data_IF_756432220350
#
_entry.id   IF_756432220350
#
_cell.length_a   1.000
_cell.length_b   1.000
_cell.length_c   1.000
_cell.angle_alpha   90.00
_cell.angle_beta   90.00
_cell.angle_gamma   90.00
#
_symmetry.space_group_name_H-M   'P 1'
#
loop_
_entity.id
_entity.type
_entity.pdbx_description
1 polymer ?
#
# COMPACT_ATOMS: atom_id res chain seq x y z
N UNK A 1 41.99 -45.99 62.57
CA UNK A 1 40.34 -45.56 62.20
C UNK A 1 40.12 -43.97 62.54
N UNK A 2 40.84 -43.07 61.29
CA UNK A 2 41.08 -41.70 61.26
C UNK A 2 40.49 -41.65 59.35
N UNK A 3 40.15 -40.41 59.20
CA UNK A 3 40.13 -40.09 57.43
C UNK A 3 38.75 -40.50 57.10
N UNK A 4 37.25 -40.32 56.84
CA UNK A 4 36.58 -40.40 56.39
C UNK A 4 35.33 -38.72 56.68
N UNK A 5 35.68 -37.90 56.97
CA UNK A 5 34.66 -36.88 57.40
C UNK A 5 34.93 -35.27 56.88
N UNK A 6 36.47 -35.11 55.94
CA UNK A 6 36.25 -33.90 55.75
C UNK A 6 36.08 -33.51 54.06
N UNK A 7 35.51 -34.61 53.30
CA UNK A 7 35.27 -34.53 52.10
C UNK A 7 33.60 -34.06 51.47
N UNK A 8 33.07 -34.21 52.66
CA UNK A 8 31.61 -34.27 52.14
C UNK A 8 31.15 -32.46 52.40
N UNK A 9 31.84 -31.45 53.28
CA UNK A 9 31.23 -30.47 53.57
C UNK A 9 31.52 -29.56 52.12
N UNK A 10 32.85 -29.99 51.79
CA UNK A 10 33.47 -28.78 50.33
C UNK A 10 32.50 -29.17 49.42
N UNK A 11 31.79 -30.24 48.87
CA UNK A 11 31.16 -30.32 47.01
C UNK A 11 29.56 -29.51 47.15
N UNK A 12 29.22 -29.68 48.64
CA UNK A 12 27.94 -28.85 48.74
C UNK A 12 28.14 -27.17 49.11
N UNK A 13 28.97 -26.77 49.23
CA UNK A 13 29.18 -25.28 49.46
C UNK A 13 29.51 -25.08 48.03
N UNK A 14 30.14 -25.72 46.73
CA UNK A 14 30.51 -25.28 46.06
C UNK A 14 29.61 -25.60 44.65
N UNK A 15 28.69 -26.44 44.74
CA UNK A 15 27.43 -26.39 44.08
C UNK A 15 26.33 -25.43 44.60
N UNK A 16 26.86 -25.02 45.81
CA UNK A 16 25.42 -24.02 45.88
C UNK A 16 26.26 -22.73 45.58
N UNK A 17 26.95 -22.38 45.49
CA UNK A 17 27.90 -20.93 44.23
C UNK A 17 27.59 -21.12 43.05
N UNK A 18 27.67 -22.77 42.46
CA UNK A 18 27.58 -22.67 41.06
C UNK A 18 25.91 -22.12 40.81
N UNK A 19 25.20 -22.56 41.51
CA UNK A 19 23.12 -22.42 41.53
C UNK A 19 23.00 -21.02 41.73
N UNK A 20 23.85 -19.93 42.57
CA UNK A 20 23.73 -18.80 42.72
C UNK A 20 24.80 -17.93 41.75
N UNK A 21 25.08 -18.37 40.75
CA UNK A 21 26.31 -17.30 39.52
C UNK A 21 25.90 -17.30 38.23
N UNK A 22 24.51 -18.01 38.34
CA UNK A 22 23.32 -17.83 37.09
C UNK A 22 21.72 -17.25 37.34
N UNK A 23 21.97 -16.07 37.98
CA UNK A 23 21.27 -15.10 38.06
C UNK A 23 21.59 -14.04 37.20
N UNK A 24 21.75 -14.06 35.99
CA UNK A 24 21.70 -13.79 34.68
C UNK A 24 20.85 -12.63 34.98
N UNK A 25 21.39 -11.05 35.12
CA UNK A 25 20.76 -10.03 35.15
C UNK A 25 19.97 -10.29 33.77
N UNK A 26 18.66 -10.39 33.82
CA UNK A 26 17.14 -9.95 33.47
C UNK A 26 17.39 -8.77 33.02
N UNK A 27 18.60 -8.26 32.27
CA UNK A 27 18.82 -6.96 31.83
C UNK A 27 16.75 -7.04 31.48
N UNK A 28 16.10 -5.36 31.60
CA UNK A 28 15.36 -5.33 31.69
C UNK A 28 14.79 -5.16 30.00
N UNK A 29 14.17 -6.25 29.27
CA UNK A 29 14.20 -6.36 28.24
C UNK A 29 13.48 -4.99 27.73
N UNK A 30 14.93 -4.25 26.89
CA UNK A 30 13.65 -3.03 26.29
C UNK A 30 12.43 -3.39 25.41
N UNK A 31 11.51 -3.15 26.15
CA UNK A 31 9.92 -3.40 25.32
C UNK A 31 10.00 -2.60 24.10
N UNK A 32 9.72 -3.89 23.05
CA UNK A 32 10.07 -3.44 21.80
C UNK A 32 8.95 -2.68 21.39
N UNK A 33 9.50 -1.99 19.88
CA UNK A 33 8.55 -0.98 19.30
C UNK A 33 6.95 -1.56 19.03
N UNK A 34 5.93 -1.26 19.01
CA UNK A 34 4.77 -1.98 18.45
C UNK A 34 4.13 -1.29 17.62
N UNK A 35 2.60 -1.37 17.08
CA UNK A 35 2.22 -0.57 16.55
C UNK A 35 0.71 -1.17 16.75
N UNK A 36 0.07 0.28 16.63
CA UNK A 36 -1.44 0.76 16.27
C UNK A 36 -2.07 1.13 15.25
N UNK A 37 -2.94 -0.13 15.15
CA UNK A 37 -3.70 -0.21 13.45
C UNK A 37 -4.39 0.01 13.85
N UNK A 38 -5.45 1.13 13.62
CA UNK A 38 -6.66 1.90 13.14
C UNK A 38 -7.78 1.68 12.15
N UNK A 39 -8.84 0.49 12.03
CA UNK A 39 -9.54 0.55 10.94
C UNK A 39 -10.86 1.59 10.65
N UNK A 40 -10.87 2.22 9.84
CA UNK A 40 -12.15 3.30 10.03
C UNK A 40 -13.07 2.52 9.21
N UNK A 41 -14.26 2.04 9.53
CA UNK A 41 -15.50 2.19 9.17
C UNK A 41 -16.26 3.00 7.96
N UNK A 42 -16.78 2.78 6.78
CA UNK A 42 -17.41 3.70 5.72
C UNK A 42 -18.21 4.81 6.57
N UNK A 43 -17.74 6.10 6.72
CA UNK A 43 -17.95 7.34 7.50
C UNK A 43 -18.35 8.58 6.67
N UNK A 44 -19.38 8.95 6.88
CA UNK A 44 -19.39 10.39 5.49
C UNK A 44 -18.33 11.83 6.08
N UNK A 45 -17.89 12.14 5.69
CA UNK A 45 -17.30 13.22 5.82
C UNK A 45 -17.66 14.58 5.13
N UNK A 46 -17.80 15.77 5.79
CA UNK A 46 -18.21 17.05 5.27
C UNK A 46 -16.45 17.44 4.29
N UNK A 47 -17.08 18.11 3.18
CA UNK A 47 -16.45 18.80 2.27
C UNK A 47 -16.84 19.61 1.36
N UNK A 48 -15.71 20.77 2.12
CA UNK A 48 -16.19 22.11 1.80
C UNK A 48 -15.98 22.56 0.37
N UNK A 49 -16.45 21.65 -0.50
CA UNK A 49 -16.83 21.73 -2.37
C UNK A 49 -18.53 21.50 -1.76
N UNK A 50 -19.14 22.58 -2.50
CA UNK A 50 -20.46 22.79 -2.84
C UNK A 50 -21.44 22.09 -1.75
N UNK A 51 -20.78 22.11 -0.55
CA UNK A 51 -21.94 21.48 0.73
C UNK A 51 -22.06 19.78 0.51
N UNK A 52 -20.71 19.55 -0.24
CA UNK A 52 -21.01 18.06 -0.64
C UNK A 52 -20.43 17.10 1.24
N UNK A 53 -20.95 15.62 0.81
CA UNK A 53 -19.91 14.56 1.66
C UNK A 53 -19.12 13.05 1.03
N UNK A 54 -18.54 12.67 1.53
CA UNK A 54 -17.84 11.83 1.11
C UNK A 54 -17.86 10.50 1.72
N UNK A 55 -18.40 9.74 2.02
CA UNK A 55 -18.05 8.32 2.68
C UNK A 55 -16.57 7.82 2.66
N UNK A 56 -16.04 8.22 3.37
CA UNK A 56 -14.48 7.66 3.43
C UNK A 56 -14.45 5.69 4.32
N UNK A 57 -13.18 5.05 3.89
CA UNK A 57 -12.79 3.93 4.88
C UNK A 57 -11.51 3.73 4.48
N UNK A 58 -10.68 3.02 5.18
CA UNK A 58 -9.15 3.24 4.95
C UNK A 58 -8.77 2.34 6.59
N UNK A 59 -7.37 3.08 6.49
CA UNK A 59 -6.60 3.02 8.18
C UNK A 59 -5.56 4.37 8.61
N UNK A 60 -5.58 4.57 9.59
CA UNK A 60 -4.56 5.34 10.34
C UNK A 60 -3.44 3.93 11.38
N UNK A 61 -2.47 4.64 11.20
CA UNK A 61 -1.37 3.59 12.02
C UNK A 61 -0.43 4.18 12.67
N UNK A 62 -0.23 4.14 13.88
CA UNK A 62 0.61 4.84 14.51
C UNK A 62 2.04 3.58 15.09
N UNK A 63 3.05 4.30 14.94
CA UNK A 63 4.34 3.16 15.62
C UNK A 63 4.00 3.71 16.87
N UNK A 64 4.39 2.86 18.15
CA UNK A 64 4.51 3.56 19.18
C UNK A 64 5.55 2.55 19.99
N UNK A 65 6.23 3.36 20.75
CA UNK A 65 7.70 3.25 21.24
C UNK A 65 7.34 3.77 22.65
N UNK A 66 7.46 2.58 23.98
CA UNK A 66 7.86 2.99 24.70
C UNK A 66 8.92 4.03 25.59
N UNK A 67 8.82 4.49 26.40
CA UNK A 67 9.93 5.83 26.39
C UNK A 67 9.15 5.99 28.10
N UNK A 68 10.41 6.01 29.17
CA UNK A 68 10.32 6.52 30.26
C UNK A 68 8.83 6.41 31.27
N UNK A 69 8.00 5.32 31.12
CA UNK A 69 6.92 5.04 31.75
C UNK A 69 5.95 5.45 30.78
N UNK A 70 6.06 6.17 29.86
CA UNK A 70 5.11 6.68 28.62
C UNK A 70 5.07 5.79 27.11
N UNK A 71 4.62 6.32 26.85
CA UNK A 71 4.10 6.07 25.44
C UNK A 71 4.35 6.79 24.44
N UNK A 72 5.45 6.68 23.61
CA UNK A 72 5.73 7.91 22.35
C UNK A 72 4.82 7.35 21.22
N UNK A 73 4.04 8.03 20.50
CA UNK A 73 3.09 8.07 18.99
C UNK A 73 3.62 8.38 17.99
N UNK A 74 4.15 7.87 17.35
CA UNK A 74 4.83 8.41 15.50
C UNK A 74 3.47 7.70 14.92
N UNK A 75 2.66 8.95 14.06
CA UNK A 75 1.96 8.58 12.57
C UNK A 75 2.82 8.34 11.73
N UNK A 76 2.68 6.86 11.42
CA UNK A 76 3.46 6.33 10.56
C UNK A 76 2.53 6.03 9.11
N UNK A 77 1.27 5.63 8.61
CA UNK A 77 0.09 5.80 7.92
C UNK A 77 -1.06 6.36 8.48
N UNK A 78 -1.54 7.16 7.15
CA UNK A 78 -2.90 7.60 6.75
C UNK A 78 -3.31 6.60 5.63
N UNK A 79 -4.17 6.56 5.50
CA UNK A 79 -4.68 5.70 3.98
C UNK A 79 -6.15 5.49 4.49
N UNK A 80 -6.43 6.82 3.51
CA UNK A 80 -8.09 6.61 2.99
C UNK A 80 -8.45 6.56 1.98
N UNK A 81 -9.21 6.50 0.95
CA UNK A 81 -10.54 6.74 0.49
C UNK A 81 -11.65 6.93 0.75
N UNK A 82 -12.27 7.79 -0.39
CA UNK A 82 -13.24 8.62 -0.38
C UNK A 82 -14.49 8.07 -1.73
N UNK A 83 -15.35 8.16 -1.43
CA UNK A 83 -16.59 7.97 -2.30
C UNK A 83 -16.27 9.76 -3.40
N UNK A 84 -16.73 9.59 -5.00
CA UNK A 84 -16.27 10.94 -5.28
C UNK A 84 -17.65 12.17 -4.64
N UNK A 85 -16.87 13.24 -4.77
CA UNK A 85 -17.46 14.96 -4.70
C UNK A 85 -18.09 15.13 -6.24
N UNK A 86 -19.30 15.80 -5.60
CA UNK A 86 -19.44 16.78 -6.79
C UNK A 86 -18.46 18.28 -6.53
N UNK A 87 -18.21 18.36 -7.48
CA UNK A 87 -16.92 19.93 -7.87
C UNK A 87 -17.77 20.46 -9.33
N UNK A 88 -16.97 21.98 -9.29
CA UNK A 88 -17.52 23.28 -10.31
C UNK A 88 -17.41 22.48 -11.77
N UNK A 89 -16.56 21.48 -11.97
CA UNK A 89 -15.95 20.95 -12.96
C UNK A 89 -16.55 19.68 -13.34
N UNK A 90 -17.47 19.51 -12.60
CA UNK A 90 -18.05 17.76 -12.53
C UNK A 90 -17.86 16.62 -11.38
N UNK A 91 -17.64 15.42 -11.60
CA UNK A 91 -17.64 14.51 -10.36
C UNK A 91 -16.13 14.24 -10.11
N UNK A 92 -15.18 14.28 -8.78
CA UNK A 92 -14.24 14.06 -8.43
C UNK A 92 -13.45 12.99 -9.09
N UNK A 93 -14.71 11.76 -9.24
CA UNK A 93 -13.78 10.43 -8.67
C UNK A 93 -13.85 10.23 -7.79
N UNK A 94 -13.34 8.79 -7.30
CA UNK A 94 -12.87 8.49 -5.94
C UNK A 94 -11.63 9.16 -5.27
N UNK A 95 -11.61 9.71 -4.17
CA UNK A 95 -10.55 10.42 -2.91
C UNK A 95 -9.71 9.53 -2.73
N UNK A 96 -8.42 9.76 -2.90
CA UNK A 96 -7.42 8.93 -2.76
C UNK A 96 -6.47 9.48 -1.93
N UNK A 97 -6.34 9.30 -0.38
CA UNK A 97 -5.38 10.58 0.68
C UNK A 97 -4.45 9.26 1.16
N UNK A 98 -2.79 9.97 1.07
CA UNK A 98 -2.12 9.36 1.60
C UNK A 98 -1.37 9.90 2.89
N UNK A 99 -0.51 9.99 3.50
CA UNK A 99 -0.11 10.48 3.96
C UNK A 99 1.41 10.75 3.68
N UNK A 100 1.99 12.54 3.71
CA UNK A 100 3.47 12.32 2.60
C UNK A 100 4.70 11.86 3.99
N UNK A 101 5.69 11.23 3.53
CA UNK A 101 6.84 10.89 4.38
C UNK A 101 7.43 12.20 5.16
N UNK A 102 7.51 11.44 6.50
CA UNK A 102 8.17 11.95 7.28
C UNK A 102 7.78 13.61 7.56
N UNK A 103 6.35 13.84 7.17
CA UNK A 103 5.74 15.18 7.39
C UNK A 103 4.53 15.19 8.71
N UNK A 104 4.65 13.71 9.58
CA UNK A 104 4.10 13.63 10.52
C UNK A 104 4.53 14.26 12.08
N UNK A 105 3.89 14.99 12.93
CA UNK A 105 4.28 15.22 14.04
C UNK A 105 2.88 14.75 14.83
N UNK A 106 3.10 14.06 16.55
CA UNK A 106 2.39 13.30 17.48
C UNK A 106 2.91 13.73 18.45
N UNK A 107 2.00 14.38 18.98
CA UNK A 107 1.92 14.08 20.71
C UNK A 107 0.82 13.67 21.85
N UNK A 108 1.21 12.77 22.36
CA UNK A 108 0.88 11.57 23.30
C UNK A 108 0.35 12.45 24.84
N UNK A 109 -0.98 12.34 25.40
CA UNK A 109 -1.35 12.73 26.75
C UNK A 109 -1.85 11.76 27.51
N UNK A 110 -1.03 10.73 28.35
CA UNK A 110 -1.31 9.79 28.81
C UNK A 110 -2.53 9.91 30.14
N UNK A 111 -2.83 11.50 30.78
CA UNK A 111 -3.92 11.25 31.20
C UNK A 111 -5.57 11.48 30.58
N UNK A 112 -5.56 12.14 29.32
CA UNK A 112 -6.30 12.33 28.45
C UNK A 112 -6.69 11.03 27.86
N UNK A 113 -5.74 10.64 27.46
CA UNK A 113 -5.40 9.10 26.64
C UNK A 113 -5.48 9.87 25.03
N UNK A 114 -5.09 10.88 24.73
CA UNK A 114 -5.52 11.49 23.25
C UNK A 114 -3.75 11.45 22.50
N UNK A 115 -4.23 11.68 21.77
CA UNK A 115 -2.78 11.45 20.35
C UNK A 115 -3.34 12.96 19.60
N UNK A 116 -2.39 14.35 19.47
CA UNK A 116 -3.00 15.33 18.57
C UNK A 116 -1.75 14.68 17.72
N UNK A 117 -1.91 14.40 16.08
CA UNK A 117 -1.31 14.58 14.98
C UNK A 117 -1.44 15.99 14.35
N UNK A 118 -0.47 16.38 13.49
CA UNK A 118 -0.27 17.16 12.51
C UNK A 118 0.66 16.73 11.23
N UNK A 119 0.26 16.68 10.18
CA UNK A 119 0.55 16.06 8.74
C UNK A 119 0.65 17.04 7.73
N UNK A 120 1.30 16.39 6.72
CA UNK A 120 0.80 16.51 5.26
C UNK A 120 0.28 15.72 4.76
N UNK A 121 -0.77 15.70 3.77
CA UNK A 121 -1.02 14.54 3.22
C UNK A 121 -1.47 15.28 1.63
N UNK A 122 -1.09 13.63 1.00
CA UNK A 122 -1.18 13.87 -0.72
C UNK A 122 -2.35 13.46 -0.92
N UNK A 123 -3.13 14.25 -1.67
CA UNK A 123 -4.55 14.35 -1.86
C UNK A 123 -4.61 13.89 -3.50
N UNK A 124 -5.30 12.83 -3.80
CA UNK A 124 -5.66 12.98 -5.74
C UNK A 124 -7.06 12.51 -5.84
N UNK A 125 -7.37 12.98 -7.31
CA UNK A 125 -8.50 12.50 -7.51
C UNK A 125 -8.56 12.50 -9.26
N UNK A 126 -9.10 11.57 -9.58
CA UNK A 126 -9.03 11.40 -10.92
C UNK A 126 -9.13 12.56 -11.33
N UNK A 127 -10.07 13.59 -11.19
CA UNK A 127 -10.72 14.66 -11.78
C UNK A 127 -9.35 15.53 -12.24
N UNK A 128 -8.02 15.43 -11.48
CA UNK A 128 -6.92 16.07 -11.70
C UNK A 128 -6.72 15.69 -13.02
N UNK A 129 -6.18 14.54 -13.12
CA UNK A 129 -5.61 13.46 -14.40
C UNK A 129 -6.21 14.02 -15.49
N UNK A 130 -7.92 13.89 -15.55
CA UNK A 130 -8.67 14.37 -16.15
C UNK A 130 -8.50 15.93 -17.14
N UNK A 131 -7.99 17.18 -16.16
CA UNK A 131 -8.32 18.29 -16.44
C UNK A 131 -6.94 18.85 -16.67
N UNK A 132 -5.29 17.97 -15.70
CA UNK A 132 -4.13 18.34 -16.21
C UNK A 132 -2.99 17.46 -16.74
N UNK A 133 -3.81 16.64 -17.23
CA UNK A 133 -2.85 14.42 -17.44
C UNK A 133 -2.11 14.80 -16.36
N UNK A 134 -1.06 13.83 -16.53
CA UNK A 134 -0.45 13.38 -15.85
C UNK A 134 1.33 14.15 -15.89
N UNK A 135 2.06 14.12 -14.92
CA UNK A 135 3.56 14.93 -14.83
C UNK A 135 4.42 14.39 -15.95
N UNK A 136 4.37 15.12 -16.61
CA UNK A 136 5.90 14.69 -17.18
C UNK A 136 6.94 15.05 -16.84
N UNK A 137 8.10 13.83 -16.78
CA UNK A 137 8.82 14.24 -16.83
C UNK A 137 10.29 15.30 -16.62
N UNK A 138 11.25 15.71 -15.81
CA UNK A 138 12.13 16.93 -16.62
C UNK A 138 12.63 16.26 -17.74
N UNK A 139 12.91 17.42 -18.81
CA UNK A 139 14.11 17.38 -19.65
C UNK A 139 15.62 16.64 -19.01
N UNK A 140 15.83 15.77 -19.87
CA UNK A 140 17.23 14.63 -19.15
C UNK A 140 16.87 13.88 -18.00
N UNK A 141 15.72 13.90 -17.36
CA UNK A 141 15.52 12.91 -16.27
C UNK A 141 14.10 11.60 -16.96
N UNK A 142 14.65 10.55 -16.64
CA UNK A 142 13.56 9.46 -16.76
C UNK A 142 12.57 9.11 -18.46
N UNK A 143 12.80 8.00 -18.25
CA UNK A 143 11.93 7.55 -19.21
C UNK A 143 9.97 7.95 -18.95
N UNK A 144 9.65 8.35 -20.15
CA UNK A 144 8.48 9.03 -20.08
C UNK A 144 7.02 8.32 -20.15
N UNK A 145 7.23 7.31 -19.63
CA UNK A 145 6.17 5.93 -19.17
C UNK A 145 5.88 5.91 -17.89
N UNK A 146 6.29 6.89 -17.09
CA UNK A 146 5.76 7.31 -15.60
C UNK A 146 4.50 8.35 -15.65
N UNK A 147 3.74 7.62 -15.61
CA UNK A 147 1.89 8.22 -15.76
C UNK A 147 1.60 9.09 -14.55
N UNK A 148 2.60 9.51 -13.67
CA UNK A 148 2.58 9.98 -12.28
C UNK A 148 1.37 11.05 -12.22
N UNK A 149 0.50 10.95 -11.36
CA UNK A 149 -0.75 11.79 -11.30
C UNK A 149 -0.51 13.01 -10.68
N UNK A 150 -0.81 14.57 -10.68
CA UNK A 150 -0.84 15.68 -10.03
C UNK A 150 -1.97 14.85 -8.75
N UNK A 151 -0.75 15.37 -7.26
CA UNK A 151 -1.74 15.57 -6.51
C UNK A 151 -1.41 17.06 -5.58
N UNK A 152 -2.62 16.96 -5.38
CA UNK A 152 -2.91 18.57 -3.84
C UNK A 152 -2.34 18.30 -2.59
N UNK A 153 -1.44 19.32 -1.93
CA UNK A 153 -1.14 18.58 -0.74
C UNK A 153 -1.81 19.17 0.49
N UNK A 154 -2.38 18.62 1.50
CA UNK A 154 -3.49 19.08 2.32
C UNK A 154 -2.38 19.17 3.80
N UNK A 155 -2.47 20.25 4.49
CA UNK A 155 -2.18 20.13 6.03
C UNK A 155 -3.21 19.63 6.93
N UNK A 156 -3.22 18.50 7.95
CA UNK A 156 -3.75 18.13 8.65
C UNK A 156 -3.36 17.83 9.91
N UNK A 157 -4.89 17.82 10.52
CA UNK A 157 -4.91 17.77 12.29
C UNK A 157 -5.56 16.78 12.29
N UNK A 158 -5.49 15.87 13.59
CA UNK A 158 -6.00 14.48 13.78
C UNK A 158 -6.15 14.37 15.18
N UNK A 159 -6.87 14.32 15.95
CA UNK A 159 -7.47 14.51 17.55
C UNK A 159 -7.96 12.84 17.20
N UNK A 160 -7.18 11.84 18.35
CA UNK A 160 -7.51 10.35 18.32
C UNK A 160 -7.63 10.66 19.94
N UNK A 161 -9.02 10.11 20.58
CA UNK A 161 -9.15 9.88 21.81
C UNK A 161 -9.37 8.21 21.73
N UNK A 162 -8.42 7.33 22.17
CA UNK A 162 -8.27 6.13 23.02
C UNK A 162 -9.42 5.97 23.99
N UNK A 163 -10.01 4.84 24.05
CA UNK A 163 -11.19 4.34 25.11
C UNK A 163 -10.07 3.75 26.26
N UNK A 164 -8.68 2.99 25.95
CA UNK A 164 -7.91 2.15 27.03
C UNK A 164 -6.47 3.22 26.42
N UNK A 165 -5.79 2.39 27.42
CA UNK A 165 -4.30 2.70 27.22
C UNK A 165 -3.68 1.57 26.52
N UNK A 166 -3.11 1.81 25.29
CA UNK A 166 -2.94 0.32 24.95
C UNK A 166 -1.69 -0.61 25.26
N UNK A 167 -1.67 -1.63 25.58
CA UNK A 167 -0.37 -2.18 25.65
C UNK A 167 -0.03 -3.03 24.81
N UNK A 168 1.55 -3.01 24.54
CA UNK A 168 2.47 -4.00 23.53
C UNK A 168 2.50 -5.17 24.52
N UNK A 169 1.75 -6.59 24.20
CA UNK A 169 1.87 -8.23 24.19
C UNK A 169 2.64 -8.03 23.46
N UNK A 170 2.63 -9.16 23.70
CA UNK A 170 3.43 -10.55 22.95
C UNK A 170 2.54 -11.11 21.48
N UNK A 171 1.24 -10.81 21.49
CA UNK A 171 0.95 -11.12 20.25
C UNK A 171 -0.30 -9.91 20.05
N UNK A 172 -1.20 -9.88 18.74
CA UNK A 172 -1.95 -9.13 18.40
C UNK A 172 -2.50 -8.97 20.07
N UNK A 173 -3.21 -7.67 19.75
CA UNK A 173 -4.28 -7.22 21.09
C UNK A 173 -5.42 -6.22 20.66
N UNK A 174 -6.81 -6.61 20.33
CA UNK A 174 -8.02 -6.07 19.91
C UNK A 174 -8.45 -5.09 20.95
N UNK A 175 -8.49 -3.52 20.96
CA UNK A 175 -9.19 -2.88 22.36
C UNK A 175 -10.56 -3.26 22.39
N UNK A 176 -11.47 -3.18 23.81
CA UNK A 176 -12.65 -3.39 23.70
C UNK A 176 -13.41 -2.04 23.19
N UNK A 177 -13.21 -0.75 23.71
CA UNK A 177 -14.23 -0.14 23.89
C UNK A 177 -13.83 1.10 21.78
N UNK A 178 -12.68 0.54 21.51
CA UNK A 178 -12.42 1.02 20.42
C UNK A 178 -11.41 2.49 20.36
N UNK A 179 -11.71 3.69 18.96
CA UNK A 179 -11.34 4.72 19.32
C UNK A 179 -12.20 5.93 18.62
N UNK A 180 -11.99 6.91 19.06
CA UNK A 180 -12.75 8.20 18.04
C UNK A 180 -11.44 9.32 17.92
N UNK A 181 -11.71 9.30 16.64
CA UNK A 181 -11.09 10.55 15.57
C UNK A 181 -12.00 11.93 15.43
N UNK A 182 -10.99 12.82 15.28
CA UNK A 182 -11.61 14.28 14.93
C UNK A 182 -10.24 14.39 14.14
N UNK A 183 -10.89 14.45 12.73
CA UNK A 183 -10.05 15.02 11.87
C UNK A 183 -10.79 16.68 11.11
N UNK A 184 -8.96 17.01 10.55
CA UNK A 184 -9.51 18.56 9.89
C UNK A 184 -8.42 18.77 8.93
N UNK A 185 -8.52 19.29 7.88
CA UNK A 185 -7.78 19.29 6.63
C UNK A 185 -7.79 20.31 6.30
N UNK A 186 -6.94 20.72 5.54
CA UNK A 186 -7.16 22.52 4.41
C UNK A 186 -6.09 22.02 3.82
N UNK A 187 -6.59 22.46 2.26
CA UNK A 187 -5.35 22.40 1.14
C UNK A 187 -4.11 23.91 1.35
N UNK A 188 -3.45 23.16 1.27
CA UNK A 188 -1.54 24.06 1.44
C UNK A 188 -1.22 24.34 0.17
N UNK A 189 -1.77 23.11 -0.97
CA UNK A 189 -1.15 23.12 -2.38
C UNK A 189 -1.83 22.55 -3.47
N UNK A 190 -2.06 23.72 -4.12
CA UNK A 190 -3.52 23.29 -4.60
C UNK A 190 -3.28 23.35 -6.18
N UNK A 191 -3.61 22.10 -7.06
CA UNK A 191 -3.42 21.89 -8.97
C UNK A 191 -4.59 22.36 -9.13
N UNK A 192 -5.49 21.48 -8.84
CA UNK A 192 -7.40 22.44 -9.14
C UNK A 192 -7.88 23.21 -7.95
N UNK A 193 -7.91 22.71 -7.05
CA UNK A 193 -8.66 23.27 -6.17
C UNK A 193 -9.78 23.00 -5.69
N UNK A 194 -10.55 22.15 -6.27
CA UNK A 194 -11.94 21.84 -5.78
C UNK A 194 -12.49 21.28 -4.66
N UNK A 195 -11.02 20.54 -4.00
CA UNK A 195 -11.55 20.17 -2.96
C UNK A 195 -10.92 21.13 -1.74
N UNK A 196 -11.77 22.19 -0.98
CA UNK A 196 -11.46 23.45 -0.07
C UNK A 196 -11.21 23.31 1.56
N UNK A 197 -11.77 21.89 2.03
CA UNK A 197 -11.28 21.64 3.23
C UNK A 197 -11.85 19.94 3.52
N UNK A 198 -11.79 19.11 4.36
CA UNK A 198 -11.98 17.81 4.52
C UNK A 198 -12.28 17.86 6.03
N UNK A 199 -13.48 17.37 6.55
CA UNK A 199 -13.71 17.32 8.08
C UNK A 199 -14.75 16.74 8.82
N UNK A 200 -13.91 15.96 9.91
CA UNK A 200 -15.62 15.22 10.20
C UNK A 200 -14.83 14.15 11.91
N UNK A 201 -15.76 13.88 12.05
CA UNK A 201 -15.77 12.54 13.10
C UNK A 201 -16.22 11.44 12.96
N UNK A 202 -14.83 10.02 13.63
CA UNK A 202 -15.19 8.83 13.16
C UNK A 202 -15.43 8.06 14.37
N UNK A 203 -15.61 6.86 14.42
CA UNK A 203 -15.74 6.08 15.18
C UNK A 203 -14.90 5.35 14.57
N UNK A 204 -13.59 4.44 15.39
CA UNK A 204 -12.64 3.31 14.97
C UNK A 204 -13.51 1.79 15.07
N UNK A 205 -13.59 0.96 14.01
CA UNK A 205 -14.35 -0.01 14.49
C UNK A 205 -13.42 -1.28 15.13
N UNK A 206 -12.15 -0.69 14.74
CA UNK A 206 -11.06 -2.30 15.05
C UNK A 206 -9.89 -0.88 15.43
N UNK A 207 -9.41 -1.09 16.34
CA UNK A 207 -8.04 -1.30 17.33
C UNK A 207 -6.86 -1.83 17.54
N UNK A 208 -5.83 -2.37 16.95
CA UNK A 208 -5.52 -3.65 17.33
C UNK A 208 -3.96 -3.24 17.82
N UNK A 209 -3.43 -3.52 18.71
CA UNK A 209 -1.66 -3.02 19.05
C UNK A 209 -1.03 -4.46 18.31
N UNK A 210 -0.45 -4.36 18.03
CA UNK A 210 0.58 -5.33 17.35
C UNK A 210 2.61 -4.90 17.87
N UNK A 211 3.27 -6.15 18.30
CA UNK A 211 4.32 -6.18 18.34
C UNK A 211 5.39 -6.16 17.34
N UNK A 212 6.10 -6.47 17.56
CA UNK A 212 7.75 -5.48 16.60
C UNK A 212 7.77 -7.12 14.94
N UNK A 213 6.51 -7.23 14.29
CA UNK A 213 6.65 -7.86 13.25
C UNK A 213 6.30 -7.41 12.16
N UNK A 214 6.70 -7.56 10.81
CA UNK A 214 6.23 -7.36 9.50
C UNK A 214 4.44 -7.82 9.54
N UNK A 215 3.66 -6.69 9.51
CA UNK A 215 2.55 -6.86 9.21
C UNK A 215 2.45 -7.21 7.44
N UNK A 216 1.73 -8.21 7.42
CA UNK A 216 1.58 -8.12 5.92
C UNK A 216 0.19 -7.61 5.58
N UNK A 217 0.47 -6.64 4.80
CA UNK A 217 -0.37 -5.69 3.85
C UNK A 217 -1.36 -6.43 2.70
N UNK A 218 -2.15 -5.83 2.61
CA UNK A 218 -3.44 -6.93 1.40
C UNK A 218 -4.00 -5.57 0.36
N UNK A 219 -3.80 -5.55 -0.86
CA UNK A 219 -4.49 -4.81 -1.81
C UNK A 219 -5.14 -5.54 -2.76
N UNK A 220 -6.17 -5.29 -3.20
CA UNK A 220 -7.18 -5.94 -4.33
C UNK A 220 -6.49 -6.12 -5.43
N UNK A 221 -6.65 -6.59 -6.59
CA UNK A 221 -6.31 -6.50 -7.94
C UNK A 221 -7.50 -7.31 -8.79
N UNK A 222 -7.65 -6.27 -9.61
CA UNK A 222 -8.84 -6.92 -10.65
C UNK A 222 -8.50 -6.90 -11.79
N UNK A 223 -8.60 -8.42 -12.32
CA UNK A 223 -7.98 -8.47 -13.56
C UNK A 223 -9.06 -8.35 -14.64
N UNK A 224 -9.13 -7.32 -15.44
CA UNK A 224 -10.11 -7.20 -16.34
C UNK A 224 -9.37 -7.62 -18.19
N UNK A 225 -9.98 -8.38 -18.60
CA UNK A 225 -9.95 -9.43 -19.93
C UNK A 225 -10.65 -8.98 -20.97
N UNK A 226 -10.00 -8.88 -22.41
CA UNK A 226 -10.68 -8.65 -23.27
C UNK A 226 -11.51 -9.34 -24.41
N UNK A 227 -12.82 -9.33 -24.63
CA UNK A 227 -13.48 -10.83 -25.24
C UNK A 227 -13.17 -10.12 -26.46
N UNK A 228 -13.03 -10.90 -27.23
CA UNK A 228 -12.77 -10.68 -28.83
C UNK A 228 -13.08 -11.95 -29.77
N UNK A 229 -14.00 -11.44 -31.08
CA UNK A 229 -14.22 -12.31 -31.88
C UNK A 229 -12.91 -12.87 -32.99
N UNK A 230 -12.01 -13.56 -33.41
CA UNK A 230 -11.51 -13.34 -34.52
C UNK A 230 -11.87 -13.43 -35.64
N UNK A 231 -11.14 -12.33 -36.32
CA UNK A 231 -11.77 -12.50 -37.73
C UNK A 231 -11.33 -13.74 -38.67
N UNK A 232 -10.12 -14.24 -38.65
CA UNK A 232 -9.60 -15.35 -39.49
C UNK A 232 -9.57 -16.61 -37.80
N UNK A 233 -10.37 -17.67 -38.05
CA UNK A 233 -10.24 -18.91 -36.88
C UNK A 233 -10.54 -20.25 -37.54
N UNK A 234 -9.62 -21.43 -37.42
CA UNK A 234 -10.41 -22.29 -37.12
C UNK A 234 -11.66 -23.03 -37.31
N UNK A 235 -12.41 -22.04 -36.24
CA UNK A 235 -13.90 -22.38 -35.97
C UNK A 235 -15.16 -21.35 -36.90
N UNK A 236 -14.79 -20.95 -38.00
CA UNK A 236 -15.30 -19.93 -38.49
C UNK A 236 -16.02 -18.93 -38.04
N UNK A 237 -15.44 -18.04 -37.40
CA UNK A 237 -16.01 -17.01 -36.54
C UNK A 237 -17.10 -16.31 -36.37
N UNK A 238 -17.45 -17.53 -34.97
CA UNK A 238 -18.16 -17.42 -34.07
C UNK A 238 -17.91 -17.84 -32.77
N UNK A 239 -16.27 -18.22 -32.70
CA UNK A 239 -16.10 -18.08 -31.48
C UNK A 239 -15.16 -17.20 -30.60
N UNK A 240 -16.04 -16.30 -29.46
CA UNK A 240 -15.49 -15.49 -28.97
C UNK A 240 -13.96 -16.21 -27.90
N UNK A 241 -13.17 -15.48 -28.18
CA UNK A 241 -11.73 -15.66 -27.28
C UNK A 241 -11.70 -14.36 -25.90
N UNK A 242 -10.48 -14.94 -25.58
CA UNK A 242 -10.67 -13.60 -24.59
C UNK A 242 -9.28 -13.55 -24.34
N UNK A 243 -8.49 -12.35 -24.14
CA UNK A 243 -6.73 -12.00 -23.39
C UNK A 243 -6.69 -12.70 -21.88
N UNK A 244 -5.36 -12.34 -21.97
CA UNK A 244 -5.38 -13.03 -20.39
C UNK A 244 -4.88 -13.88 -20.26
N UNK A 245 -4.27 -14.90 -21.41
CA UNK A 245 -3.63 -16.00 -21.73
C UNK A 245 -2.33 -16.25 -20.77
N UNK A 246 -1.72 -14.91 -20.66
CA UNK A 246 -0.56 -15.21 -19.89
C UNK A 246 -0.87 -14.48 -18.34
N UNK A 247 -2.14 -14.49 -17.87
CA UNK A 247 -1.96 -14.16 -16.44
C UNK A 247 -1.94 -14.84 -15.09
N UNK A 248 -1.90 -16.35 -15.09
CA UNK A 248 -1.35 -16.98 -14.35
C UNK A 248 -0.67 -17.13 -13.90
N UNK A 249 0.87 -17.32 -15.20
CA UNK A 249 2.02 -16.66 -14.29
C UNK A 249 2.33 -15.40 -14.20
N UNK A 250 2.19 -14.36 -15.11
CA UNK A 250 2.82 -13.07 -14.41
C UNK A 250 1.90 -13.15 -13.15
N UNK A 251 0.82 -13.55 -13.11
CA UNK A 251 -0.02 -13.50 -11.17
C UNK A 251 1.02 -14.07 -10.15
N UNK A 252 1.71 -15.42 -10.73
CA UNK A 252 2.13 -15.85 -9.60
C UNK A 252 3.54 -15.30 -9.53
N UNK A 253 4.29 -14.76 -10.41
CA UNK A 253 5.39 -14.33 -9.94
C UNK A 253 4.96 -12.39 -9.47
N UNK A 254 4.08 -11.96 -9.75
CA UNK A 254 3.79 -10.58 -8.72
C UNK A 254 3.44 -11.29 -7.53
N UNK A 255 3.18 -12.30 -7.23
CA UNK A 255 2.45 -12.41 -5.92
C UNK A 255 4.05 -13.33 -5.02
N UNK A 256 5.04 -13.87 -6.07
CA UNK A 256 6.34 -14.31 -5.83
C UNK A 256 6.94 -13.25 -5.30
N UNK A 257 7.25 -11.92 -5.74
CA UNK A 257 7.97 -10.79 -5.51
C UNK A 257 6.98 -10.03 -4.65
N UNK A 258 6.31 -9.69 -4.22
CA UNK A 258 5.78 -8.67 -3.32
C UNK A 258 5.03 -9.68 -1.83
N UNK A 259 5.35 -11.20 -2.22
CA UNK A 259 5.23 -11.81 -1.04
C UNK A 259 6.62 -11.17 0.19
N UNK A 260 7.77 -11.26 -0.80
CA UNK A 260 8.88 -11.00 -0.14
C UNK A 260 9.23 -9.57 0.86
N UNK A 261 8.19 -8.34 0.23
CA UNK A 261 7.81 -7.53 1.21
C UNK A 261 6.55 -7.41 1.79
N UNK A 262 6.26 -8.63 2.04
CA UNK A 262 4.52 -8.83 3.02
C UNK A 262 4.16 -7.91 2.49
N UNK A 263 3.03 -7.96 1.39
CA UNK A 263 2.42 -7.36 0.61
C UNK A 263 1.45 -8.81 0.12
N UNK A 264 0.46 -8.85 0.43
CA UNK A 264 -0.20 -9.59 -0.48
C UNK A 264 -0.62 -9.22 -1.62
N UNK A 265 -0.70 -9.93 -2.53
CA UNK A 265 -2.21 -9.48 -3.60
C UNK A 265 -2.82 -10.01 -3.83
N UNK A 266 -4.00 -9.87 -3.04
CA UNK A 266 -5.89 -10.37 -3.46
C UNK A 266 -6.39 -10.53 -5.05
N UNK A 267 -5.95 -10.95 -5.86
CA UNK A 267 -6.78 -11.00 -7.10
C UNK A 267 -7.77 -11.57 -7.02
N UNK A 268 -8.94 -10.92 -7.49
CA UNK A 268 -10.38 -11.17 -7.99
C UNK A 268 -10.50 -12.22 -8.92
N UNK A 269 -12.12 -12.67 -8.91
CA UNK A 269 -11.86 -13.18 -10.15
C UNK A 269 -12.00 -12.11 -11.55
N UNK A 270 -11.76 -12.61 -12.65
CA UNK A 270 -11.44 -11.45 -14.02
C UNK A 270 -13.13 -11.20 -14.06
N UNK A 271 -13.05 -9.72 -14.53
CA UNK A 271 -14.13 -9.43 -15.40
C UNK A 271 -13.82 -9.40 -17.07
N UNK A 272 -14.74 -9.41 -17.54
CA UNK A 272 -14.54 -9.01 -19.11
C UNK A 272 -15.30 -8.27 -19.78
N UNK A 273 -14.56 -7.21 -20.57
CA UNK A 273 -14.99 -6.14 -21.42
C UNK A 273 -15.34 -6.87 -22.97
N UNK A 274 -16.19 -5.97 -23.29
CA UNK A 274 -16.79 -6.89 -24.87
C UNK A 274 -16.47 -6.00 -25.58
N UNK A 275 -14.98 -5.30 -26.35
CA UNK A 275 -15.02 -4.52 -27.48
C UNK A 275 -13.83 -4.98 -28.10
N UNK A 276 -13.52 -5.82 -29.35
CA UNK A 276 -12.80 -6.08 -29.83
C UNK A 276 -11.44 -5.15 -30.27
N UNK A 277 -11.61 -4.17 -30.32
CA UNK A 277 -10.45 -3.13 -30.67
C UNK A 277 -9.66 -2.97 -29.95
N UNK A 278 -9.90 -3.45 -28.48
CA UNK A 278 -9.43 -2.90 -27.19
C UNK A 278 -7.78 -4.14 -26.94
N UNK A 279 -8.31 -5.14 -27.88
CA UNK A 279 -7.60 -6.41 -28.11
C UNK A 279 -5.76 -6.20 -28.82
N UNK A 280 -5.69 -5.53 -29.22
CA UNK A 280 -4.30 -5.07 -30.08
C UNK A 280 -4.24 -3.56 -29.84
N UNK A 281 -3.92 -2.74 -28.52
CA UNK A 281 -4.33 -1.57 -27.86
C UNK A 281 -3.11 -0.42 -28.58
N UNK A 282 -3.62 0.27 -29.21
CA UNK A 282 -3.05 1.81 -29.34
C UNK A 282 -3.02 2.86 -28.08
N UNK A 283 -2.20 3.87 -27.99
CA UNK A 283 -2.47 4.74 -27.81
C UNK A 283 -3.58 5.81 -27.80
N UNK A 284 -4.27 5.52 -28.73
CA UNK A 284 -5.65 6.33 -28.66
C UNK A 284 -6.83 5.93 -28.16
N UNK A 285 -6.93 4.43 -27.55
CA UNK A 285 -7.86 3.46 -27.21
C UNK A 285 -7.32 3.00 -25.85
N UNK A 286 -5.93 3.55 -25.46
CA UNK A 286 -5.78 3.91 -23.53
C UNK A 286 -6.90 4.32 -22.73
N UNK A 287 -7.14 5.50 -22.79
CA UNK A 287 -8.12 6.10 -22.21
C UNK A 287 -9.80 5.70 -22.27
N UNK A 288 -9.98 4.93 -23.39
CA UNK A 288 -11.24 4.48 -23.48
C UNK A 288 -11.29 2.60 -22.44
N UNK A 289 -10.11 1.85 -22.79
CA UNK A 289 -10.09 0.66 -22.02
C UNK A 289 -10.57 1.02 -20.74
N UNK A 290 -9.57 1.79 -20.15
CA UNK A 290 -9.47 2.47 -19.09
C UNK A 290 -10.53 3.05 -18.06
N UNK A 291 -11.38 3.62 -19.52
CA UNK A 291 -12.94 3.90 -18.84
C UNK A 291 -13.55 2.89 -18.97
N UNK A 292 -13.61 1.69 -19.51
CA UNK A 292 -14.60 0.51 -19.48
C UNK A 292 -15.27 -0.43 -18.45
N UNK A 293 -13.91 -0.04 -17.56
CA UNK A 293 -14.45 -0.71 -15.98
C UNK A 293 -13.87 0.12 -14.69
N UNK A 294 -14.41 0.65 -14.15
CA UNK A 294 -13.54 0.72 -12.67
C UNK A 294 -14.64 0.09 -11.48
N UNK A 295 -13.28 -0.17 -10.87
CA UNK A 295 -13.36 -0.70 -9.10
C UNK A 295 -12.77 -0.01 -8.06
N UNK A 296 -13.59 1.28 -7.55
CA UNK A 296 -13.08 1.91 -6.29
C UNK A 296 -12.23 1.25 -5.09
N UNK A 297 -12.22 -0.15 -5.52
CA UNK A 297 -11.55 -1.23 -4.10
C UNK A 297 -10.68 -1.61 -4.70
N UNK A 298 -10.20 -1.70 -5.71
CA UNK A 298 -9.02 -2.25 -6.11
C UNK A 298 -8.13 -1.93 -7.27
N UNK A 299 -7.03 -1.99 -8.00
CA UNK A 299 -6.00 -1.80 -8.46
C UNK A 299 -6.45 -2.28 -10.16
N UNK A 300 -6.94 -1.96 -10.90
CA UNK A 300 -7.38 -2.54 -12.30
C UNK A 300 -6.11 -2.78 -13.34
N UNK A 301 -6.45 -4.33 -13.80
CA UNK A 301 -5.07 -4.94 -14.44
C UNK A 301 -5.82 -4.86 -15.56
N UNK A 302 -5.62 -4.14 -16.81
CA UNK A 302 -6.32 -4.94 -18.25
C UNK A 302 -4.62 -5.81 -18.65
N UNK A 303 -5.73 -6.51 -19.11
CA UNK A 303 -4.93 -7.79 -19.79
C UNK A 303 -5.45 -7.64 -21.46
N UNK A 304 -4.40 -6.93 -22.13
CA UNK A 304 -4.66 -6.91 -23.87
C UNK A 304 -3.23 -7.90 -24.41
N UNK A 305 -3.62 -8.07 -25.66
CA UNK A 305 -2.77 -9.31 -26.25
C UNK A 305 -1.49 -9.00 -26.65
N UNK A 306 -1.40 -7.12 -27.11
CA UNK A 306 -0.59 -6.60 -27.63
C UNK A 306 -0.38 -4.97 -28.16
N UNK A 307 0.41 -4.27 -27.58
CA UNK A 307 0.21 -2.71 -27.95
C UNK A 307 0.66 -2.66 -29.12
N UNK A 308 0.45 -1.55 -29.93
CA UNK A 308 0.64 -1.12 -31.28
C UNK A 308 1.04 0.50 -31.46
N UNK A 309 2.26 0.49 -31.78
CA UNK A 309 3.52 -0.52 -31.94
C UNK A 309 3.45 -1.17 -30.71
N UNK A 310 3.97 -2.41 -31.38
CA UNK A 310 4.65 -3.22 -30.27
C UNK A 310 5.30 -2.76 -28.96
N UNK A 311 5.11 -3.27 -28.09
CA UNK A 311 5.82 -2.68 -26.38
C UNK A 311 5.64 -0.45 -26.32
N UNK A 312 4.49 -0.51 -27.19
CA UNK A 312 4.42 1.17 -26.79
C UNK A 312 5.23 1.93 -25.42
N UNK A 313 5.14 0.90 -24.51
CA UNK A 313 5.36 1.05 -22.94
C UNK A 313 6.34 0.00 -22.45
N UNK A 314 7.00 -0.44 -23.18
CA UNK A 314 7.36 -1.86 -23.10
C UNK A 314 6.96 -3.15 -23.15
N UNK A 315 6.52 -3.34 -21.30
CA UNK A 315 6.24 -4.87 -21.50
C UNK A 315 4.57 -4.01 -20.55
N UNK A 316 4.58 -3.00 -20.13
CA UNK A 316 3.31 -2.47 -19.53
C UNK A 316 3.19 -1.54 -19.32
N UNK A 317 2.29 -0.71 -18.62
CA UNK A 317 2.14 0.61 -17.54
C UNK A 317 1.22 0.77 -16.66
N UNK A 318 1.74 1.42 -15.82
CA UNK A 318 0.82 2.16 -14.49
C UNK A 318 0.57 3.61 -14.95
N UNK A 319 -0.59 3.51 -14.88
CA UNK A 319 -1.46 5.28 -14.43
C UNK A 319 -2.13 5.35 -13.49
N UNK A 320 -1.83 6.75 -13.06
CA UNK A 320 -2.24 7.16 -11.41
C UNK A 320 -1.50 6.69 -10.36
N UNK A 321 -0.32 6.39 -10.86
CA UNK A 321 0.86 6.20 -10.10
C UNK A 321 0.81 5.83 -8.13
N UNK A 322 0.71 5.24 -7.37
CA UNK A 322 0.54 5.65 -6.05
C UNK A 322 -0.96 5.98 -5.44
N UNK A 323 -1.81 6.31 -6.60
CA UNK A 323 -2.97 6.36 -6.00
C UNK A 323 -4.27 5.13 -6.46
N UNK A 324 -5.31 5.85 -5.49
CA UNK A 324 -6.52 4.19 -4.99
C UNK A 324 -7.00 4.71 -6.61
N UNK A 325 -6.15 5.40 -7.73
CA UNK A 325 -7.23 5.53 -8.74
C UNK A 325 -6.50 4.58 -9.94
N UNK A 326 -5.38 4.18 -9.40
CA UNK A 326 -4.04 3.53 -10.51
C UNK A 326 -4.46 1.78 -11.07
N UNK A 327 -4.54 2.32 -12.22
CA UNK A 327 -4.68 1.57 -13.88
C UNK A 327 -3.39 0.85 -14.17
N UNK A 328 -3.28 -0.74 -14.48
CA UNK A 328 -2.25 -0.79 -15.28
C UNK A 328 -3.05 -1.56 -16.62
N UNK A 329 -1.99 -1.53 -17.49
CA UNK A 329 -1.97 -2.25 -18.59
C UNK A 329 -0.99 -3.12 -19.04
N UNK A 330 -1.09 -4.35 -18.97
CA UNK A 330 -0.27 -5.27 -19.23
C UNK A 330 -0.16 -6.24 -20.65
N UNK A 331 0.81 -6.93 -21.32
CA UNK A 331 0.63 -7.64 -22.40
C UNK A 331 0.59 -9.33 -22.45
N UNK A 332 -0.36 -9.68 -23.09
CA UNK A 332 -0.19 -11.67 -22.97
C UNK A 332 1.45 -11.46 -24.17
N UNK A 333 1.74 -11.13 -24.99
CA UNK A 333 2.97 -11.81 -25.26
C UNK A 333 4.10 -10.94 -24.87
N UNK A 334 4.13 -10.56 -23.63
CA UNK A 334 5.50 -10.50 -22.77
C UNK A 334 6.03 -11.85 -22.16
N UNK A 335 5.34 -12.77 -22.20
CA UNK A 335 5.86 -14.42 -21.95
C UNK A 335 6.49 -14.91 -23.46
N UNK A 336 7.16 -15.12 -23.15
CA UNK A 336 7.89 -16.14 -22.53
C UNK A 336 9.36 -15.21 -21.55
N UNK A 337 9.39 -13.99 -22.23
CA UNK A 337 10.44 -13.05 -21.89
C UNK A 337 10.62 -12.30 -21.09
N UNK A 338 9.55 -11.31 -20.32
CA UNK A 338 9.17 -10.23 -19.54
C UNK A 338 8.61 -10.96 -18.21
N UNK A 339 9.07 -11.94 -17.64
CA UNK A 339 8.47 -12.96 -16.31
C UNK A 339 7.59 -12.15 -15.31
N UNK A 340 8.42 -10.75 -14.72
CA UNK A 340 8.27 -9.77 -13.51
C UNK A 340 7.31 -8.73 -14.01
N UNK A 341 7.02 -8.41 -15.59
CA UNK A 341 6.39 -7.49 -15.69
C UNK A 341 5.23 -7.11 -14.88
N UNK A 342 4.09 -7.76 -14.95
CA UNK A 342 3.05 -7.69 -13.87
C UNK A 342 3.81 -7.29 -12.18
N UNK A 343 4.68 -7.43 -11.76
CA UNK A 343 5.35 -7.51 -10.47
C UNK A 343 5.39 -5.69 -10.34
N UNK A 344 6.41 -5.48 -11.93
CA UNK A 344 7.07 -4.21 -12.25
C UNK A 344 5.73 -3.17 -12.10
N UNK A 345 4.82 -3.32 -12.99
CA UNK A 345 3.61 -2.45 -13.29
C UNK A 345 2.61 -2.18 -11.55
N UNK A 346 2.80 -3.38 -10.53
CA UNK A 346 2.04 -2.82 -9.77
C UNK A 346 3.16 -2.51 -8.34
N UNK A 347 4.36 -2.44 -8.82
CA UNK A 347 5.17 -1.39 -8.21
C UNK A 347 4.99 -0.15 -8.22
N UNK A 348 4.96 0.67 -9.35
CA UNK A 348 3.78 1.91 -9.41
C UNK A 348 2.85 1.69 -9.38
N UNK A 349 1.81 1.34 -8.93
CA UNK A 349 0.76 1.31 -8.62
C UNK A 349 0.45 1.39 -6.58
N UNK A 350 2.31 0.68 -6.62
CA UNK A 350 2.26 0.87 -5.28
C UNK A 350 3.19 2.11 -5.08
N UNK A 351 3.48 2.76 -5.71
CA UNK A 351 3.88 3.85 -5.75
C UNK A 351 5.28 4.43 -6.10
N UNK A 352 6.20 3.05 -6.40
CA UNK A 352 7.20 3.21 -6.61
C UNK A 352 7.38 3.49 -7.96
N UNK A 353 9.03 4.12 -8.33
CA UNK A 353 8.81 4.80 -9.56
C UNK A 353 10.67 4.04 -9.88
N UNK A 354 10.61 4.41 -11.22
CA UNK A 354 12.24 3.45 -11.14
C UNK A 354 13.08 4.33 -10.44
N UNK A 355 14.32 3.81 -10.90
CA UNK A 355 15.44 4.24 -10.17
C UNK A 355 15.94 5.26 -10.64
N UNK A 356 17.07 6.29 -10.56
CA UNK A 356 17.20 6.85 -8.96
C UNK A 356 16.07 6.99 -8.17
N UNK A 357 14.40 7.25 -8.33
CA UNK A 357 13.66 7.32 -7.98
C UNK A 357 13.52 6.60 -6.37
N UNK A 358 12.87 6.22 -5.78
CA UNK A 358 12.20 5.82 -4.67
C UNK A 358 12.19 4.62 -4.44
N UNK A 359 13.15 3.54 -5.56
CA UNK A 359 13.24 2.18 -6.09
C UNK A 359 15.21 2.48 -6.02
N UNK A 360 15.54 0.82 -5.46
CA UNK A 360 16.99 0.76 -5.79
C UNK A 360 17.22 0.84 -7.23
N UNK A 361 18.39 1.24 -7.54
CA UNK A 361 18.59 0.67 -9.11
C UNK A 361 19.24 -0.67 -8.93
N UNK A 362 18.96 -1.98 -10.31
CA UNK A 362 19.25 -3.38 -10.68
C UNK A 362 17.98 -4.03 -9.74
N UNK A 363 16.82 -3.58 -9.29
CA UNK A 363 16.07 -4.13 -8.55
C UNK A 363 14.72 -4.35 -9.55
N UNK A 364 13.70 -4.99 -8.88
CA UNK A 364 12.61 -5.24 -9.39
C UNK A 364 12.01 -3.85 -10.52
N UNK A 365 11.87 -2.61 -9.91
CA UNK A 365 11.97 -1.36 -10.64
C UNK A 365 12.87 -0.68 -11.41
N UNK A 366 13.72 -1.90 -11.97
CA UNK A 366 14.56 -1.22 -13.10
C UNK A 366 13.94 -1.25 -14.31
N UNK A 367 13.66 0.04 -15.29
CA UNK A 367 12.83 -0.47 -16.58
C UNK A 367 13.77 -1.73 -17.37
N UNK A 368 12.62 -2.37 -18.37
CA UNK A 368 13.25 -3.49 -19.24
C UNK A 368 12.97 -3.50 -20.62
N UNK A 369 12.03 -2.79 -20.14
CA UNK A 369 10.90 -2.65 -22.01
C UNK A 369 10.69 -3.95 -22.27
N UNK A 370 9.84 -3.77 -23.58
CA UNK A 370 9.39 -5.48 -23.89
C UNK A 370 10.51 -6.52 -23.94
N UNK A 371 11.51 -6.65 -24.58
CA UNK A 371 11.87 -7.64 -24.86
C UNK A 371 13.59 -8.07 -23.94
N UNK A 372 12.99 -7.27 -22.71
CA UNK A 372 13.94 -7.79 -21.42
C UNK A 372 13.03 -8.33 -19.86
N UNK A 373 13.52 -8.72 -19.49
CA UNK A 373 12.56 -9.11 -17.92
C UNK A 373 13.44 -8.20 -16.72
N UNK A 374 12.43 -7.66 -16.23
CA UNK A 374 12.58 -6.97 -14.98
C UNK A 374 13.59 -8.01 -14.25
N UNK A 375 14.40 -7.34 -12.87
CA UNK A 375 14.94 -8.37 -12.23
C UNK A 375 14.28 -8.73 -11.17
N UNK A 376 14.55 -9.84 -10.76
CA UNK A 376 14.04 -10.14 -9.75
C UNK A 376 14.65 -9.65 -8.32
N UNK A 377 15.02 -8.78 -8.40
CA UNK A 377 16.22 -8.47 -6.85
C UNK A 377 14.96 -7.58 -6.36
N UNK A 378 14.20 -7.70 -4.90
CA UNK A 378 13.66 -7.28 -4.39
C UNK A 378 14.35 -6.49 -2.81
N UNK A 379 14.56 -5.25 -2.98
CA UNK A 379 15.07 -4.42 -2.21
C UNK A 379 14.73 -3.99 -0.70
N UNK A 380 15.22 -3.88 0.20
CA UNK A 380 14.54 -3.42 1.37
C UNK A 380 13.72 -1.85 0.93
N UNK A 381 14.64 -0.79 0.64
CA UNK A 381 14.06 0.53 -0.06
C UNK A 381 12.56 0.33 -0.47
N UNK A 382 12.00 -0.62 -2.02
CA UNK A 382 11.13 -1.10 -2.25
C UNK A 382 10.14 -1.43 -1.22
N UNK A 383 10.14 -2.11 -0.72
CA UNK A 383 9.08 -2.86 0.41
C UNK A 383 8.62 -1.32 1.47
N UNK A 384 9.86 -0.75 1.56
CA UNK A 384 9.67 0.45 2.59
C UNK A 384 9.11 1.83 2.32
N UNK A 385 8.93 2.10 0.79
CA UNK A 385 7.86 3.32 0.08
C UNK A 385 7.11 2.53 -0.52
N UNK A 386 7.07 1.49 -0.70
CA UNK A 386 5.23 0.65 -1.32
C UNK A 386 4.37 0.98 -0.51
N UNK A 387 3.34 1.80 -1.05
CA UNK A 387 2.23 2.70 -0.57
C UNK A 387 1.37 2.73 -1.43
N UNK A 388 0.39 2.72 -0.73
CA UNK A 388 -1.23 3.15 -2.05
C UNK A 388 -2.32 3.01 -0.65
N UNK A 389 -3.69 4.02 -1.09
CA UNK A 389 -4.52 4.02 -0.02
C UNK A 389 -4.82 2.73 0.21
N UNK A 390 -5.19 1.88 -0.85
CA UNK A 390 -5.78 0.48 -1.24
C UNK A 390 -4.95 -0.46 -0.21
N UNK A 391 -3.94 -0.18 -0.47
CA UNK A 391 -2.59 -0.92 0.78
C UNK A 391 -3.10 -1.05 2.19
N UNK A 392 -4.03 -1.81 2.59
CA UNK A 392 -4.55 -2.10 3.65
C UNK A 392 -4.19 -3.23 4.57
N UNK A 393 -4.07 -3.18 5.88
CA UNK A 393 -3.76 -4.45 6.98
C UNK A 393 -5.44 -5.34 6.73
N UNK A 394 -5.10 -6.89 6.70
CA UNK A 394 -6.11 -7.47 6.67
C UNK A 394 -6.96 -8.07 7.80
N UNK A 395 -8.06 -8.71 8.10
CA UNK A 395 -8.40 -8.93 9.72
C UNK A 395 -8.70 -10.40 9.19
N UNK A 396 -7.98 -11.69 9.54
CA UNK A 396 -6.96 -11.71 10.92
C UNK A 396 -5.63 -10.97 10.34
N UNK A 397 -4.85 -10.19 11.00
CA UNK A 397 -3.95 -9.99 10.81
C UNK A 397 -2.65 -10.80 10.57
N UNK A 398 -1.86 -11.67 9.21
CA UNK A 398 -1.17 -12.45 8.97
C UNK A 398 0.22 -11.69 9.38
N UNK A 399 1.11 -12.93 10.01
CA UNK A 399 2.23 -12.62 10.34
C UNK A 399 3.27 -13.04 9.24
N UNK A 400 4.09 -12.18 8.81
CA UNK A 400 4.93 -11.95 7.82
C UNK A 400 6.53 -12.15 8.34
N UNK A 401 7.19 -13.18 7.96
CA UNK A 401 8.87 -13.17 7.94
C UNK A 401 9.50 -12.45 7.25
N UNK A 402 9.93 -11.19 7.05
CA UNK A 402 10.62 -10.43 6.05
C UNK A 402 12.15 -10.64 6.26
N UNK A 403 12.87 -11.04 5.50
CA UNK A 403 14.58 -11.05 5.82
C UNK A 403 15.07 -9.65 6.43
N UNK A 404 16.14 -9.87 7.35
CA UNK A 404 16.55 -8.38 7.77
C UNK A 404 17.91 -8.31 6.97
N UNK A 405 18.10 -9.26 5.87
CA UNK A 405 19.14 -8.74 5.37
C UNK A 405 18.74 -8.61 3.76
N UNK A 406 17.62 -8.08 3.54
CA UNK A 406 17.37 -7.77 2.24
C UNK A 406 18.15 -6.31 1.60
N UNK A 407 19.06 -6.77 0.22
CA UNK A 407 20.22 -5.79 0.14
C UNK A 407 18.97 -4.30 -0.35
#
# INVERSE_FOLDING_TARGET
>A
MTSCHKKTVFLFSLLCLCFFGVAGTVGAAETAPGMLVMKLAKQDLSVASLDSRTAVSGEVVYRMTPKDKTMVFELSSFSLVGSSVRTKQGDSGPLSLVLKPSSAKSAYNPRTRTIKSQFLLEVHYPLIDKVKGFMEPKEGQREKDDYRSFTETFAGSLICKLSETPRIGRSAQRMKEGAAFSLKMEPREKVLGEVAAIAGEFKVIDVIVWPRFYIKKTINIQPVFVRYTPADGCFGGTTTATTGGSFQTLRDKAIEMWNRCCIGLNFLAPVYIDNDDYRILSSAEEAGIKAAYDDPNAIEVYFVEVGDPVGIHGGGVCYSSGTANAKVITYDTNLPINLYNLAHELGHALGLMHPPGNSTVGSLMEPSGFCADNPSLMSKLNCDNASNPLLVTPTPIPLCTRSINMP
#
